data_IF_149520575120
#
_entry.id   IF_149520575120
#
_cell.length_a   1.000
_cell.length_b   1.000
_cell.length_c   1.000
_cell.angle_alpha   90.00
_cell.angle_beta   90.00
_cell.angle_gamma   90.00
#
_symmetry.space_group_name_H-M   'P 1'
#
loop_
_entity.id
_entity.type
_entity.pdbx_description
1 polymer ?
#
# COMPACT_ATOMS: atom_id res chain seq x y z
N UNK A 1 -9.12 8.43 27.00
CA UNK A 1 -9.36 7.40 27.87
C UNK A 1 -9.00 7.50 29.03
N UNK A 2 -10.10 7.08 30.20
CA UNK A 2 -9.50 6.91 31.42
C UNK A 2 -9.55 5.31 31.48
N UNK A 3 -8.40 4.88 31.91
CA UNK A 3 -8.56 3.32 32.47
C UNK A 3 -8.16 2.99 33.56
N UNK A 4 -8.15 1.83 34.37
CA UNK A 4 -8.48 1.18 35.37
C UNK A 4 -6.88 0.97 35.62
N UNK A 5 -6.16 1.25 36.72
CA UNK A 5 -5.05 0.76 37.37
C UNK A 5 -4.30 -0.41 36.73
N UNK A 6 -5.04 -1.38 37.39
CA UNK A 6 -5.56 -2.99 37.00
C UNK A 6 -5.04 -3.28 35.78
N UNK A 7 -5.93 -2.79 34.99
CA UNK A 7 -5.93 -3.20 33.48
C UNK A 7 -4.69 -2.46 32.44
N UNK A 8 -3.81 -1.32 33.16
CA UNK A 8 -3.08 -0.47 32.76
C UNK A 8 -2.01 -0.77 32.37
N UNK A 9 -1.31 -2.12 32.36
CA UNK A 9 -0.57 -3.13 31.99
C UNK A 9 -0.86 -3.68 30.44
N UNK A 10 -1.52 -3.95 30.40
CA UNK A 10 -2.17 -4.78 29.21
C UNK A 10 -2.94 -3.26 27.79
N UNK A 11 -3.71 -2.61 28.59
CA UNK A 11 -4.38 -1.77 27.87
C UNK A 11 -3.55 -0.80 26.75
N UNK A 12 -2.11 -0.62 27.85
CA UNK A 12 -0.93 0.50 27.24
C UNK A 12 -0.12 -0.67 26.17
N UNK A 13 0.08 -1.86 26.73
CA UNK A 13 0.88 -2.46 26.20
C UNK A 13 0.36 -2.51 24.27
N UNK A 14 -1.13 -2.87 24.22
CA UNK A 14 -1.53 -3.49 22.75
C UNK A 14 -1.58 -1.66 21.91
N UNK A 15 -2.02 -0.76 23.18
CA UNK A 15 -1.75 0.35 22.51
C UNK A 15 -1.01 0.97 21.80
N UNK A 16 0.42 0.69 22.58
CA UNK A 16 1.98 0.82 22.18
C UNK A 16 2.26 0.50 21.09
N UNK A 17 1.67 -0.94 21.17
CA UNK A 17 2.02 -2.38 19.83
C UNK A 17 1.21 -1.48 18.52
N UNK A 18 0.44 -1.45 18.60
CA UNK A 18 -0.56 -0.93 17.91
C UNK A 18 0.06 0.61 17.09
N UNK A 19 0.65 1.64 17.43
CA UNK A 19 0.75 2.71 17.50
C UNK A 19 2.42 2.47 16.38
N UNK A 20 3.15 1.80 17.34
CA UNK A 20 4.09 1.59 16.54
C UNK A 20 3.94 0.59 15.61
N UNK A 21 3.35 -0.32 14.98
CA UNK A 21 3.01 -0.93 13.65
C UNK A 21 2.34 -0.17 12.69
N UNK A 22 1.52 0.57 13.41
CA UNK A 22 0.72 1.04 12.16
C UNK A 22 1.18 2.62 11.97
N UNK A 23 2.18 3.04 12.46
CA UNK A 23 3.54 3.91 12.18
C UNK A 23 4.26 3.39 11.03
N UNK A 24 4.88 2.44 11.36
CA UNK A 24 5.38 1.44 10.41
C UNK A 24 4.90 1.19 8.98
N UNK A 25 3.78 0.86 8.99
CA UNK A 25 2.78 0.38 8.16
C UNK A 25 2.81 2.17 6.94
N UNK A 26 1.88 3.19 8.04
CA UNK A 26 1.91 4.56 7.09
C UNK A 26 2.97 5.15 6.50
N UNK A 27 4.37 5.11 7.25
CA UNK A 27 5.83 4.72 6.75
C UNK A 27 6.08 4.27 5.34
N UNK A 28 5.29 3.21 5.38
CA UNK A 28 5.57 2.42 3.98
C UNK A 28 4.36 2.87 2.75
N UNK A 29 3.28 3.51 3.44
CA UNK A 29 2.00 3.68 2.27
C UNK A 29 3.19 5.53 1.87
N UNK A 30 3.24 5.72 2.55
CA UNK A 30 3.87 7.02 2.24
C UNK A 30 5.21 7.11 1.54
N UNK A 31 5.88 6.19 1.76
CA UNK A 31 6.98 5.92 1.20
C UNK A 31 6.32 5.36 -0.63
N UNK A 32 5.61 4.55 -0.69
CA UNK A 32 5.39 3.82 -2.14
C UNK A 32 4.42 5.16 -2.63
N UNK A 33 3.92 5.87 -2.71
CA UNK A 33 3.01 7.37 -2.78
C UNK A 33 3.82 8.29 -3.02
N UNK A 34 5.39 8.52 -2.24
CA UNK A 34 6.15 9.42 -2.58
C UNK A 34 6.61 9.40 -4.16
N UNK A 35 6.98 8.89 -4.93
CA UNK A 35 7.02 8.52 -6.23
C UNK A 35 5.98 9.19 -7.36
N UNK A 36 4.83 9.40 -6.66
CA UNK A 36 3.56 9.71 -7.04
C UNK A 36 3.84 11.51 -7.21
N UNK A 37 3.11 12.57 -8.11
CA UNK A 37 3.09 13.93 -7.89
C UNK A 37 2.54 14.33 -6.93
N UNK A 38 2.00 13.88 -5.76
CA UNK A 38 1.28 13.98 -4.35
C UNK A 38 2.49 13.75 -3.27
N UNK A 39 2.87 14.11 -2.71
CA UNK A 39 3.61 13.90 -1.13
C UNK A 39 2.06 13.16 -0.34
N UNK A 40 2.00 11.75 0.20
CA UNK A 40 0.53 11.34 1.06
C UNK A 40 1.05 12.39 2.40
N UNK A 41 0.35 12.98 3.12
CA UNK A 41 0.35 13.17 4.49
C UNK A 41 0.09 12.20 5.66
N UNK A 42 0.66 11.85 6.85
CA UNK A 42 0.43 11.11 7.56
C UNK A 42 -1.26 10.83 7.87
N UNK A 43 -2.22 11.76 7.76
CA UNK A 43 -3.56 11.55 7.85
C UNK A 43 -3.88 11.12 6.75
N UNK A 44 -3.56 10.73 5.62
CA UNK A 44 -3.92 10.35 4.15
C UNK A 44 -3.81 8.81 4.46
N UNK A 45 -2.20 8.92 4.71
CA UNK A 45 -1.80 7.28 5.21
C UNK A 45 -2.77 6.63 6.33
N UNK A 46 -2.93 7.28 6.86
CA UNK A 46 -3.39 6.55 8.35
C UNK A 46 -5.15 6.42 8.15
N UNK A 47 -5.77 7.22 7.05
CA UNK A 47 -7.33 6.79 6.61
C UNK A 47 -7.10 5.71 5.63
N UNK A 48 -6.08 6.15 4.60
CA UNK A 48 -5.81 4.57 3.68
C UNK A 48 -5.55 3.17 4.85
N UNK A 49 -4.54 3.38 5.69
CA UNK A 49 -4.69 1.72 6.46
C UNK A 49 -6.19 1.39 7.15
N UNK A 50 -7.06 2.65 7.72
CA UNK A 50 -8.36 1.99 8.24
C UNK A 50 -9.22 2.10 6.81
N UNK A 51 -9.39 2.27 5.57
CA UNK A 51 -10.32 1.80 4.83
C UNK A 51 -9.79 0.21 4.06
N UNK A 52 -8.30 0.27 4.25
CA UNK A 52 -8.02 -1.30 3.96
C UNK A 52 -8.20 -2.39 4.94
N UNK A 53 -8.19 -2.04 6.32
CA UNK A 53 -8.85 -3.24 7.20
C UNK A 53 -10.01 -3.34 7.27
N UNK A 54 -10.92 -2.26 6.53
CA UNK A 54 -12.43 -2.60 6.65
C UNK A 54 -12.32 -3.56 5.16
N UNK A 55 -11.93 -2.88 4.45
CA UNK A 55 -11.77 -4.11 3.09
C UNK A 55 -11.90 -5.17 3.20
N UNK A 56 -10.65 -5.60 4.06
CA UNK A 56 -10.13 -6.95 4.33
C UNK A 56 -10.83 -7.84 5.32
N UNK A 57 -11.21 -7.39 6.56
CA UNK A 57 -12.18 -7.35 7.38
C UNK A 57 -14.00 -7.47 7.62
N UNK A 58 -13.89 -6.33 6.45
CA UNK A 58 -16.00 -6.02 6.45
C UNK A 58 -16.51 -5.37 7.16
N UNK A 59 -17.49 -4.31 6.56
CA UNK A 59 -18.06 -3.35 7.30
C UNK A 59 -18.49 -3.94 8.76
N UNK A 60 -18.65 -4.81 9.14
CA UNK A 60 -19.10 -5.49 10.67
C UNK A 60 -18.27 -5.62 11.56
N UNK A 61 -17.14 -5.54 10.72
CA UNK A 61 -15.60 -5.38 12.19
C UNK A 61 -14.66 -4.35 12.10
N UNK A 62 -15.74 -3.28 11.25
CA UNK A 62 -14.84 -1.82 10.90
C UNK A 62 -14.80 -1.07 12.49
N UNK A 63 -15.73 -1.51 13.28
CA UNK A 63 -15.42 -0.56 14.70
C UNK A 63 -14.67 -1.13 15.84
N UNK A 64 -13.96 -2.27 14.85
CA UNK A 64 -12.55 -2.91 16.31
C UNK A 64 -11.68 -1.98 15.81
N UNK A 65 -11.24 -0.98 14.51
CA UNK A 65 -10.41 -0.03 14.30
C UNK A 65 -10.04 0.81 15.48
N UNK A 66 -11.49 1.60 15.74
CA UNK A 66 -11.51 1.59 17.25
C UNK A 66 -11.34 1.52 18.15
N UNK A 67 -12.02 0.75 18.36
CA UNK A 67 -12.19 0.48 19.76
C UNK A 67 -11.08 -1.29 20.34
N UNK A 68 -10.43 -2.13 19.42
CA UNK A 68 -9.80 -2.92 20.03
C UNK A 68 -8.59 -2.86 19.22
N UNK A 69 -7.46 -2.28 19.79
CA UNK A 69 -5.96 -2.36 19.75
C UNK A 69 -5.15 -3.90 19.70
N UNK A 70 -6.00 -4.71 20.00
CA UNK A 70 -5.17 -6.01 19.69
C UNK A 70 -5.67 -6.53 18.85
N UNK A 71 -6.71 -6.53 18.26
CA UNK A 71 -7.14 -7.02 16.59
C UNK A 71 -6.61 -6.04 16.06
N UNK A 72 -6.19 -4.70 15.87
CA UNK A 72 -5.80 -4.43 14.75
C UNK A 72 -4.13 -4.42 14.73
N UNK A 73 -3.66 -4.25 15.82
CA UNK A 73 -2.25 -4.91 16.21
C UNK A 73 -1.87 -6.34 15.55
N UNK A 74 -2.72 -7.39 15.19
CA UNK A 74 -3.04 -8.70 14.71
C UNK A 74 -3.02 -9.11 13.35
N UNK A 75 -3.68 -7.85 13.04
CA UNK A 75 -4.17 -7.62 11.70
C UNK A 75 -2.72 -7.36 10.95
N UNK A 76 -2.61 -6.11 11.36
CA UNK A 76 -0.98 -5.23 10.43
C UNK A 76 -0.48 -6.54 11.04
N UNK A 77 0.09 -7.19 11.91
CA UNK A 77 1.09 -8.45 11.72
C UNK A 77 0.91 -9.60 10.44
N UNK A 78 0.03 -9.58 10.80
CA UNK A 78 -0.70 -10.99 9.61
C UNK A 78 -0.27 -10.30 8.46
N UNK A 79 -0.91 -9.07 8.10
CA UNK A 79 -0.82 -8.11 7.12
C UNK A 79 0.84 -8.41 6.32
N UNK A 80 1.52 -7.49 7.45
CA UNK A 80 2.91 -7.98 7.04
C UNK A 80 4.19 -8.98 6.86
N UNK A 81 3.33 -10.09 7.49
CA UNK A 81 4.04 -11.57 7.39
C UNK A 81 3.37 -12.27 6.13
N UNK A 82 2.27 -11.90 5.48
CA UNK A 82 1.71 -12.23 3.80
C UNK A 82 2.28 -11.37 3.20
N UNK A 83 3.04 -12.05 1.93
CA UNK A 83 2.93 -10.94 0.40
C UNK A 83 1.63 -10.84 -0.23
N UNK A 84 0.96 -11.43 0.30
CA UNK A 84 -0.51 -11.73 -0.71
C UNK A 84 -1.27 -11.05 -0.03
N UNK A 85 -1.25 -10.63 0.99
CA UNK A 85 -2.28 -9.26 1.96
C UNK A 85 -2.86 -8.35 1.35
N UNK A 86 -3.86 -8.19 1.61
CA UNK A 86 -4.14 -6.86 1.07
C UNK A 86 -3.68 -5.55 1.18
N UNK A 87 -2.87 -5.14 2.11
CA UNK A 87 -1.57 -4.40 2.30
C UNK A 87 -0.46 -4.51 1.27
N UNK A 88 -0.03 -5.20 1.36
CA UNK A 88 1.32 -5.66 -0.04
C UNK A 88 0.45 -5.76 -1.37
N UNK A 89 -0.35 -6.10 -1.75
CA UNK A 89 -1.54 -5.91 -3.00
C UNK A 89 -1.34 -4.65 -3.17
N UNK A 90 -1.94 -4.09 -2.71
CA UNK A 90 -2.54 -2.41 -2.35
C UNK A 90 -1.14 -1.49 -2.80
N UNK A 91 0.17 -1.50 -1.47
CA UNK A 91 1.61 -1.13 -2.50
C UNK A 91 2.08 -1.16 -3.53
N UNK A 92 1.81 -2.64 -3.57
CA UNK A 92 2.67 -2.79 -5.38
C UNK A 92 1.59 -2.22 -6.53
N UNK A 93 0.50 -1.91 -6.39
CA UNK A 93 -0.77 -1.80 -7.10
C UNK A 93 -0.50 -0.13 -7.10
N UNK A 94 -0.08 0.75 -6.05
CA UNK A 94 0.25 2.18 -6.17
C UNK A 94 1.47 2.59 -7.01
N UNK A 95 2.30 1.46 -6.75
CA UNK A 95 4.38 1.54 -7.10
C UNK A 95 4.17 1.36 -8.45
N UNK A 96 3.04 0.13 -9.05
CA UNK A 96 2.56 0.28 -10.32
C UNK A 96 2.23 0.99 -10.82
N UNK A 97 1.18 1.78 -10.38
CA UNK A 97 0.58 2.84 -11.09
C UNK A 97 1.74 4.07 -11.12
N UNK A 98 1.97 4.21 -9.75
CA UNK A 98 3.39 5.33 -9.88
C UNK A 98 4.40 5.56 -11.34
N UNK A 99 4.71 4.33 -11.51
CA UNK A 99 5.75 4.14 -12.84
C UNK A 99 5.05 4.15 -14.04
N UNK A 100 3.44 3.61 -14.23
CA UNK A 100 3.06 3.92 -15.36
C UNK A 100 2.94 5.41 -15.31
N UNK A 101 2.82 6.00 -14.75
CA UNK A 101 2.03 7.88 -14.79
C UNK A 101 3.77 8.35 -15.37
N UNK A 102 4.69 7.90 -14.40
CA UNK A 102 5.80 8.86 -15.23
C UNK A 102 6.89 8.12 -16.58
N UNK A 103 6.36 6.93 -16.77
CA UNK A 103 6.67 6.60 -18.10
C UNK A 103 5.64 7.55 -18.57
N UNK A 104 4.18 7.34 -19.04
CA UNK A 104 3.41 7.81 -19.57
C UNK A 104 4.01 9.61 -19.83
N UNK A 105 4.03 10.12 -18.57
CA UNK A 105 5.09 11.48 -18.33
C UNK A 105 5.93 11.81 -19.21
N UNK A 106 6.75 10.74 -19.52
CA UNK A 106 7.83 10.85 -20.48
C UNK A 106 7.72 10.29 -21.81
N UNK A 107 7.01 9.64 -22.20
CA UNK A 107 6.22 9.37 -23.29
C UNK A 107 6.18 10.83 -23.94
N UNK A 108 5.34 11.62 -23.17
CA UNK A 108 4.56 12.44 -23.35
C UNK A 108 5.87 13.98 -24.52
N UNK A 109 6.94 13.72 -23.52
CA UNK A 109 7.72 14.77 -23.51
C UNK A 109 8.51 14.29 -24.96
N UNK A 110 8.68 13.29 -25.47
CA UNK A 110 9.51 12.45 -26.21
C UNK A 110 8.85 13.06 -28.03
N UNK A 111 9.88 13.68 -28.75
CA UNK A 111 9.74 13.76 -29.50
C UNK A 111 9.19 12.51 -30.56
N UNK A 112 8.27 13.07 -31.79
CA UNK A 112 7.28 12.20 -32.77
C UNK A 112 8.57 11.09 -32.78
N UNK A 113 9.60 11.07 -33.54
CA UNK A 113 10.18 10.52 -33.79
C UNK A 113 10.62 9.09 -32.36
N UNK A 114 11.19 9.46 -31.71
CA UNK A 114 12.02 8.94 -30.29
C UNK A 114 10.06 8.52 -29.65
N UNK A 115 9.35 8.57 -30.13
CA UNK A 115 7.92 7.61 -29.39
C UNK A 115 7.69 6.95 -30.34
N UNK A 116 7.96 6.94 -31.87
CA UNK A 116 7.74 6.27 -32.87
C UNK A 116 8.84 4.54 -32.78
N UNK A 117 9.98 5.14 -31.97
CA UNK A 117 10.56 4.15 -31.50
C UNK A 117 10.96 3.29 -30.21
N UNK A 118 10.12 4.00 -29.28
CA UNK A 118 9.74 3.50 -28.24
C UNK A 118 8.10 2.83 -28.46
N UNK A 119 7.56 2.79 -29.26
CA UNK A 119 6.78 1.59 -30.06
C UNK A 119 7.15 0.82 -30.48
N UNK A 120 7.72 0.96 -31.41
CA UNK A 120 8.45 0.07 -32.09
C UNK A 120 9.48 -1.27 -31.29
N UNK A 121 10.07 -0.73 -29.96
CA UNK A 121 10.70 -1.68 -28.81
C UNK A 121 9.60 -2.53 -28.08
N UNK A 122 8.26 -1.24 -28.02
CA UNK A 122 7.47 -2.67 -27.23
C UNK A 122 7.19 -3.28 -28.33
N UNK A 123 6.37 -3.01 -29.31
CA UNK A 123 6.00 -4.34 -30.08
C UNK A 123 6.96 -5.36 -30.51
N UNK A 124 8.06 -5.12 -30.63
CA UNK A 124 9.37 -6.04 -30.03
C UNK A 124 8.99 -7.04 -29.27
N UNK A 125 8.98 -6.40 -27.94
CA UNK A 125 9.23 -7.22 -26.33
C UNK A 125 7.55 -8.05 -26.54
N UNK A 126 6.83 -7.51 -27.07
CA UNK A 126 5.57 -8.33 -26.98
C UNK A 126 5.95 -10.18 -28.06
N UNK A 127 6.45 -9.71 -29.38
CA UNK A 127 6.52 -10.60 -30.11
C UNK A 127 7.89 -11.75 -29.54
N UNK A 128 8.34 -11.00 -28.67
CA UNK A 128 9.40 -12.00 -28.12
C UNK A 128 8.91 -12.71 -27.09
N UNK A 129 7.69 -12.32 -26.05
CA UNK A 129 7.14 -12.80 -24.79
C UNK A 129 6.31 -14.09 -25.48
N UNK A 130 5.77 -13.56 -26.81
CA UNK A 130 4.78 -14.81 -27.02
C UNK A 130 5.12 -16.04 -27.72
N UNK A 131 6.42 -15.72 -28.43
CA UNK A 131 7.33 -16.71 -28.84
C UNK A 131 7.55 -17.60 -27.59
N UNK A 132 8.13 -16.97 -26.76
CA UNK A 132 8.37 -17.88 -25.60
C UNK A 132 7.63 -18.66 -24.79
N UNK A 133 6.34 -17.89 -24.80
CA UNK A 133 5.02 -18.84 -24.42
C UNK A 133 4.57 -19.94 -25.01
N UNK A 134 5.00 -20.05 -26.34
CA UNK A 134 4.18 -21.03 -27.16
C UNK A 134 5.25 -22.10 -27.04
N UNK A 135 6.39 -22.51 -26.53
CA UNK A 135 7.45 -23.35 -26.50
C UNK A 135 7.21 -23.88 -24.92
#
# INVERSE_FOLDING_TARGET
DIIPWRDSRRLLYWRLKRLLRQNAQELRVQAATATGPEHMDQRAAAATLRRWFTEDKGETQSHQWEHDNEAVCRWLEAQAADNDSVLERNLRAIKQDAVLQTVNHLVMELTPSQRTEFIRNLTALEMESDFNNSK
#
